data_IF_311828859088
#
_entry.id   IF_311828859088
#
_cell.length_a   1.000
_cell.length_b   1.000
_cell.length_c   1.000
_cell.angle_alpha   90.00
_cell.angle_beta   90.00
_cell.angle_gamma   90.00
#
_symmetry.space_group_name_H-M   'P 1'
#
loop_
_entity.id
_entity.type
_entity.pdbx_description
1 polymer ?
#
# COMPACT_ATOMS: atom_id res chain seq x y z
N UNK A 1 -58.02 -71.80 85.19
CA UNK A 1 -56.28 -71.88 84.53
C UNK A 1 -56.48 -71.29 83.33
N UNK A 2 -55.90 -69.82 82.82
CA UNK A 2 -55.13 -69.37 81.85
C UNK A 2 -55.04 -67.85 82.05
N UNK A 3 -53.46 -67.85 82.51
CA UNK A 3 -52.54 -66.90 82.03
C UNK A 3 -52.26 -66.54 80.48
N UNK A 4 -52.97 -65.04 80.19
CA UNK A 4 -51.60 -64.10 80.09
C UNK A 4 -50.53 -63.94 79.34
N UNK A 5 -50.88 -63.57 78.05
CA UNK A 5 -49.69 -63.29 77.07
C UNK A 5 -49.52 -62.24 76.06
N UNK A 6 -50.13 -61.07 75.97
CA UNK A 6 -49.94 -59.86 75.47
C UNK A 6 -49.93 -58.91 76.17
N UNK A 7 -48.51 -58.12 75.90
CA UNK A 7 -47.57 -56.91 76.18
C UNK A 7 -46.58 -57.07 76.88
N UNK A 8 -45.67 -57.21 75.91
CA UNK A 8 -44.32 -56.91 76.13
C UNK A 8 -43.59 -56.56 74.22
N UNK A 9 -44.42 -55.97 73.51
CA UNK A 9 -43.86 -55.40 72.35
C UNK A 9 -44.22 -53.55 71.92
N UNK A 10 -45.03 -53.67 73.16
CA UNK A 10 -45.37 -51.77 73.63
C UNK A 10 -44.00 -50.78 73.82
N UNK A 11 -43.37 -52.14 74.99
CA UNK A 11 -42.69 -51.15 75.69
C UNK A 11 -40.98 -50.73 75.20
N UNK A 12 -40.99 -50.91 74.09
CA UNK A 12 -39.62 -51.13 73.59
C UNK A 12 -39.27 -49.83 72.65
N UNK A 13 -40.90 -49.45 72.35
CA UNK A 13 -41.22 -48.43 70.78
C UNK A 13 -40.82 -47.69 71.06
N UNK A 14 -41.66 -47.19 72.60
CA UNK A 14 -41.63 -45.78 73.48
C UNK A 14 -39.91 -45.39 73.88
N UNK A 15 -39.28 -46.15 74.23
CA UNK A 15 -37.74 -46.28 75.05
C UNK A 15 -36.77 -45.55 73.80
N UNK A 16 -37.24 -46.05 72.25
CA UNK A 16 -36.38 -45.70 71.12
C UNK A 16 -37.03 -44.34 70.58
N UNK A 17 -37.98 -44.27 71.19
CA UNK A 17 -38.94 -43.08 70.39
C UNK A 17 -37.94 -41.70 70.89
N UNK A 18 -38.05 -42.13 72.01
CA UNK A 18 -37.55 -41.16 73.72
C UNK A 18 -35.60 -40.79 73.23
N UNK A 19 -35.05 -41.78 73.39
CA UNK A 19 -33.43 -41.41 72.69
C UNK A 19 -33.10 -40.89 71.23
N UNK A 20 -34.28 -40.99 70.51
CA UNK A 20 -33.93 -40.38 69.48
C UNK A 20 -34.54 -38.91 69.09
N UNK A 21 -35.54 -38.37 70.26
CA UNK A 21 -36.09 -37.24 70.72
C UNK A 21 -34.81 -36.43 70.74
N UNK A 22 -34.12 -36.66 72.20
CA UNK A 22 -33.26 -35.96 72.71
C UNK A 22 -32.00 -35.86 72.05
N UNK A 23 -31.55 -36.56 70.97
CA UNK A 23 -30.55 -36.53 70.10
C UNK A 23 -30.98 -35.55 69.39
N UNK A 24 -31.74 -35.47 68.47
CA UNK A 24 -32.67 -34.24 67.75
C UNK A 24 -32.60 -33.40 68.14
N UNK A 25 -32.96 -32.89 69.46
CA UNK A 25 -33.23 -31.87 70.20
C UNK A 25 -32.15 -31.11 69.96
N UNK A 26 -30.95 -31.40 70.66
CA UNK A 26 -29.58 -31.20 71.03
C UNK A 26 -28.96 -31.13 69.69
N UNK A 27 -28.71 -31.48 68.99
CA UNK A 27 -29.01 -31.29 67.02
C UNK A 27 -29.47 -29.89 66.93
N UNK A 28 -30.79 -29.62 66.89
CA UNK A 28 -31.47 -28.63 66.78
C UNK A 28 -30.96 -27.17 67.60
N UNK A 29 -30.86 -27.68 68.65
CA UNK A 29 -30.48 -26.52 69.74
C UNK A 29 -29.10 -25.78 69.68
N UNK A 30 -27.99 -26.77 68.80
CA UNK A 30 -26.51 -26.59 68.53
C UNK A 30 -26.77 -25.85 66.99
N UNK A 31 -27.37 -25.80 66.20
CA UNK A 31 -28.06 -25.15 64.99
C UNK A 31 -28.84 -23.97 65.78
N UNK A 32 -29.54 -23.76 66.63
CA UNK A 32 -30.08 -22.56 67.43
C UNK A 32 -31.54 -22.54 67.23
N UNK A 33 -32.17 -24.17 67.07
CA UNK A 33 -33.60 -23.67 67.06
C UNK A 33 -33.88 -24.37 68.13
N UNK A 34 -34.78 -23.20 69.30
CA UNK A 34 -35.12 -23.95 70.37
C UNK A 34 -36.59 -24.33 70.67
N UNK A 35 -37.16 -24.64 69.21
CA UNK A 35 -38.89 -24.66 69.57
C UNK A 35 -39.18 -26.64 69.32
N UNK A 36 -40.63 -27.04 70.72
CA UNK A 36 -40.29 -27.90 71.14
C UNK A 36 -41.23 -28.49 69.68
N UNK A 37 -41.45 -30.14 69.63
CA UNK A 37 -42.01 -30.36 68.70
C UNK A 37 -42.73 -32.15 69.23
N UNK A 38 -43.59 -32.41 68.14
CA UNK A 38 -44.49 -33.44 68.71
C UNK A 38 -43.51 -34.95 68.04
N UNK A 39 -44.08 -36.17 68.89
CA UNK A 39 -42.90 -37.44 68.66
C UNK A 39 -43.68 -38.10 67.01
N UNK A 40 -44.41 -37.46 66.66
CA UNK A 40 -45.01 -37.77 64.83
C UNK A 40 -44.12 -37.33 63.95
N UNK A 41 -43.79 -36.11 64.90
CA UNK A 41 -42.50 -35.02 63.51
C UNK A 41 -41.25 -35.30 63.05
N UNK A 42 -40.88 -36.70 64.50
CA UNK A 42 -39.52 -36.79 64.74
C UNK A 42 -38.74 -37.06 63.45
N UNK A 43 -39.15 -37.99 62.60
CA UNK A 43 -38.96 -38.59 61.14
C UNK A 43 -38.60 -37.79 59.83
N UNK A 44 -39.73 -36.78 60.29
CA UNK A 44 -39.66 -35.59 59.18
C UNK A 44 -38.45 -34.72 59.26
N UNK A 45 -38.51 -33.79 60.61
CA UNK A 45 -37.53 -32.98 60.80
C UNK A 45 -35.84 -33.72 60.56
N UNK A 46 -35.67 -34.58 60.92
CA UNK A 46 -34.37 -35.61 60.90
C UNK A 46 -34.08 -35.39 59.46
N UNK A 47 -35.38 -36.16 58.72
CA UNK A 47 -34.73 -36.31 57.00
C UNK A 47 -34.92 -34.68 56.13
N UNK A 48 -35.20 -33.75 57.15
CA UNK A 48 -35.36 -32.21 56.51
C UNK A 48 -33.92 -32.04 56.98
N UNK A 49 -33.25 -32.20 58.17
CA UNK A 49 -31.78 -31.41 58.69
C UNK A 49 -31.00 -32.76 58.03
N UNK A 50 -31.31 -33.82 57.67
CA UNK A 50 -29.84 -34.39 56.50
C UNK A 50 -30.15 -34.00 55.21
N UNK A 51 -30.99 -33.80 54.56
CA UNK A 51 -31.26 -33.18 53.30
C UNK A 51 -30.16 -31.65 53.49
N UNK A 52 -30.82 -31.16 54.50
CA UNK A 52 -30.21 -29.29 54.85
C UNK A 52 -28.73 -29.61 54.70
N UNK A 53 -27.75 -30.41 55.88
CA UNK A 53 -26.86 -31.17 55.57
C UNK A 53 -26.28 -31.46 54.34
N UNK A 54 -26.51 -32.11 53.45
CA UNK A 54 -26.37 -32.57 52.28
C UNK A 54 -25.96 -31.50 51.55
N UNK A 55 -27.35 -29.84 51.25
CA UNK A 55 -27.34 -29.05 50.64
C UNK A 55 -26.22 -28.18 51.22
N UNK A 56 -25.77 -27.93 52.19
CA UNK A 56 -24.39 -26.93 53.00
C UNK A 56 -23.24 -27.93 52.55
N UNK A 57 -23.21 -28.74 52.06
CA UNK A 57 -21.77 -29.67 51.97
C UNK A 57 -22.02 -29.35 50.21
N UNK A 58 -22.59 -29.58 49.46
CA UNK A 58 -22.59 -29.47 48.03
C UNK A 58 -22.59 -27.60 47.69
N UNK A 59 -23.40 -27.22 48.93
CA UNK A 59 -22.86 -25.02 48.71
C UNK A 59 -21.38 -24.78 48.85
N UNK A 60 -20.81 -25.37 49.73
CA UNK A 60 -19.66 -25.71 50.00
C UNK A 60 -18.58 -26.09 49.38
N UNK A 61 -18.84 -27.10 48.57
CA UNK A 61 -18.09 -28.16 47.55
C UNK A 61 -18.22 -26.77 46.58
N UNK A 62 -19.54 -26.55 45.65
CA UNK A 62 -19.96 -25.31 44.59
C UNK A 62 -18.68 -24.01 45.01
N UNK A 63 -18.81 -23.63 46.11
CA UNK A 63 -18.14 -22.19 46.51
C UNK A 63 -16.43 -22.75 46.07
N UNK A 64 -15.98 -24.01 46.06
CA UNK A 64 -14.88 -24.12 46.57
C UNK A 64 -14.47 -24.49 44.80
N UNK A 65 -15.39 -25.18 44.11
CA UNK A 65 -15.03 -25.40 42.91
C UNK A 65 -15.00 -23.31 42.24
N UNK A 66 -16.32 -22.81 42.15
CA UNK A 66 -16.32 -21.62 41.90
C UNK A 66 -14.55 -20.81 42.19
N UNK A 67 -14.59 -21.05 43.39
CA UNK A 67 -12.91 -20.50 43.47
C UNK A 67 -12.20 -20.79 42.90
N UNK A 68 -11.76 -22.27 42.70
CA UNK A 68 -10.62 -23.07 41.71
C UNK A 68 -10.88 -22.10 40.54
N UNK A 69 -12.39 -22.18 39.59
CA UNK A 69 -12.31 -21.93 38.40
C UNK A 69 -11.98 -20.38 38.26
N UNK A 70 -12.44 -19.42 39.19
CA UNK A 70 -12.41 -18.16 38.83
C UNK A 70 -10.19 -18.14 38.80
N UNK A 71 -9.62 -18.27 40.14
CA UNK A 71 -8.23 -18.38 40.03
C UNK A 71 -7.49 -19.11 38.51
N UNK A 72 -7.81 -19.77 37.96
CA UNK A 72 -7.65 -20.88 37.20
C UNK A 72 -8.02 -19.76 35.81
N UNK A 73 -8.59 -18.79 35.43
CA UNK A 73 -9.30 -17.93 35.06
C UNK A 73 -8.54 -16.60 34.92
N UNK A 74 -8.58 -16.47 35.81
CA UNK A 74 -7.67 -15.34 36.55
C UNK A 74 -5.84 -15.61 35.79
N UNK A 75 -5.29 -16.71 35.95
CA UNK A 75 -4.33 -16.80 35.89
C UNK A 75 -3.56 -17.21 34.20
N UNK A 76 -4.75 -17.69 33.97
CA UNK A 76 -5.28 -17.91 32.14
C UNK A 76 -5.38 -16.43 31.35
N UNK A 77 -5.99 -15.73 32.12
CA UNK A 77 -6.14 -14.16 31.87
C UNK A 77 -4.75 -13.43 31.63
N UNK A 78 -3.75 -13.65 32.76
CA UNK A 78 -2.69 -13.02 33.51
C UNK A 78 -1.57 -13.61 32.08
N UNK A 79 -1.48 -15.02 32.07
CA UNK A 79 -1.16 -15.26 30.53
C UNK A 79 -0.87 -15.21 28.92
N UNK A 80 -2.90 -14.58 28.69
CA UNK A 80 -2.96 -14.40 27.64
C UNK A 80 -2.91 -12.37 27.09
N UNK A 81 -3.34 -12.14 28.45
CA UNK A 81 -3.00 -10.53 27.89
C UNK A 81 -1.56 -9.91 27.35
N UNK A 82 -0.27 -10.37 27.94
CA UNK A 82 0.86 -10.48 27.11
C UNK A 82 1.02 -10.87 25.75
N UNK A 83 0.09 -12.24 25.28
CA UNK A 83 0.59 -12.74 24.44
C UNK A 83 -0.53 -11.52 23.48
N UNK A 84 -1.70 -11.17 24.31
CA UNK A 84 -2.51 -10.52 23.23
C UNK A 84 -1.71 -8.63 22.15
N UNK A 85 -1.26 -8.50 23.67
CA UNK A 85 -0.37 -7.26 23.18
C UNK A 85 0.75 -7.21 22.45
N UNK A 86 1.73 -8.11 22.77
CA UNK A 86 2.43 -8.47 21.41
C UNK A 86 1.61 -8.50 20.21
N UNK A 87 0.61 -9.34 19.73
CA UNK A 87 0.33 -9.89 18.73
C UNK A 87 -0.35 -8.28 18.44
N UNK A 88 -0.97 -7.74 18.99
CA UNK A 88 -1.16 -6.11 18.20
C UNK A 88 0.26 -5.46 17.83
N UNK A 89 1.34 -5.09 18.64
CA UNK A 89 2.37 -4.87 18.40
C UNK A 89 2.96 -5.29 17.17
N UNK A 90 3.14 -6.83 16.93
CA UNK A 90 3.82 -7.31 15.71
C UNK A 90 2.99 -7.13 14.70
N UNK A 91 1.23 -7.04 14.52
CA UNK A 91 0.53 -6.96 13.80
C UNK A 91 0.64 -5.47 12.91
N UNK A 92 0.95 -4.71 14.13
CA UNK A 92 1.33 -3.34 13.93
C UNK A 92 3.03 -2.76 12.94
N UNK A 93 3.41 -3.82 13.24
CA UNK A 93 4.78 -3.07 12.74
C UNK A 93 5.09 -4.16 11.38
N UNK A 94 4.41 -5.41 10.94
CA UNK A 94 4.15 -5.99 9.96
C UNK A 94 3.23 -5.16 8.91
N UNK A 95 2.57 -4.34 9.56
CA UNK A 95 1.65 -3.90 8.42
C UNK A 95 2.65 -2.29 8.24
N UNK A 96 3.19 -1.75 9.18
CA UNK A 96 4.13 -0.64 9.38
C UNK A 96 5.47 -1.11 8.37
N UNK A 97 5.93 -2.24 8.07
CA UNK A 97 6.84 -2.71 7.49
C UNK A 97 6.73 -2.95 5.79
N UNK A 98 5.09 -3.45 5.45
CA UNK A 98 4.29 -3.27 4.38
C UNK A 98 4.40 -2.08 3.64
N UNK A 99 3.92 -1.32 4.56
CA UNK A 99 3.72 0.28 3.94
C UNK A 99 5.46 0.93 3.78
N UNK A 100 5.89 0.73 4.26
CA UNK A 100 7.43 1.25 4.32
C UNK A 100 8.36 0.03 2.48
N UNK A 101 7.66 -1.02 2.23
CA UNK A 101 8.16 -2.25 1.52
C UNK A 101 7.50 -1.51 0.02
N UNK A 102 6.24 -0.85 0.47
CA UNK A 102 5.88 -0.39 -1.04
C UNK A 102 5.81 0.62 -1.28
N UNK A 103 6.63 1.23 -0.64
CA UNK A 103 7.25 2.95 -0.76
C UNK A 103 8.30 2.78 -1.25
N UNK A 104 9.07 2.03 -1.09
CA UNK A 104 10.34 1.31 -1.32
C UNK A 104 10.63 1.12 -2.68
N UNK A 105 9.53 0.24 -3.05
CA UNK A 105 9.44 -0.24 -4.18
C UNK A 105 8.99 1.10 -5.02
N UNK A 106 7.98 1.22 -4.22
CA UNK A 106 7.67 3.02 -5.59
C UNK A 106 8.74 3.50 -5.94
N UNK A 107 9.53 4.15 -4.66
CA UNK A 107 10.78 4.96 -5.23
C UNK A 107 11.76 4.20 -6.15
N UNK A 108 11.97 3.31 -5.85
CA UNK A 108 12.87 2.14 -6.79
C UNK A 108 12.53 2.46 -8.02
N UNK A 109 11.26 2.22 -8.74
CA UNK A 109 10.30 2.12 -10.15
C UNK A 109 10.48 3.25 -10.43
N UNK A 110 10.15 4.47 -9.62
CA UNK A 110 10.28 5.79 -10.12
C UNK A 110 12.42 6.20 -10.57
N UNK A 111 12.85 5.91 -9.47
CA UNK A 111 14.13 6.27 -10.30
C UNK A 111 14.72 5.24 -11.21
N UNK A 112 14.17 3.97 -11.26
CA UNK A 112 14.78 3.14 -12.54
C UNK A 112 14.50 3.36 -13.67
N UNK A 113 13.13 3.87 -13.98
CA UNK A 113 12.03 4.29 -15.12
C UNK A 113 13.15 6.36 -15.60
N UNK A 114 13.32 6.68 -14.18
CA UNK A 114 13.96 8.46 -14.48
C UNK A 114 15.90 7.72 -15.35
N UNK A 115 15.97 7.05 -14.58
CA UNK A 115 17.71 6.62 -15.18
C UNK A 115 17.33 5.87 -16.44
N UNK A 116 16.48 4.72 -16.60
CA UNK A 116 16.65 4.32 -18.40
C UNK A 116 16.16 5.69 -19.17
N UNK A 117 15.31 6.45 -19.09
CA UNK A 117 14.96 7.79 -19.84
C UNK A 117 16.06 8.41 -20.06
N UNK A 118 17.16 9.23 -19.53
CA UNK A 118 17.89 9.56 -19.00
C UNK A 118 19.22 8.34 -20.15
N UNK A 119 19.34 7.61 -19.61
CA UNK A 119 19.99 6.74 -20.99
C UNK A 119 19.90 6.47 -21.96
N UNK A 120 18.74 6.79 -22.43
CA UNK A 120 18.03 6.42 -23.81
C UNK A 120 18.50 8.22 -24.43
N UNK A 121 18.10 8.95 -23.94
CA UNK A 121 18.44 10.49 -23.84
C UNK A 121 19.90 9.97 -24.48
N UNK A 122 21.12 9.70 -23.82
CA UNK A 122 21.86 10.24 -24.05
C UNK A 122 22.43 9.20 -24.89
N UNK A 123 21.45 7.57 -25.36
CA UNK A 123 22.36 6.77 -26.53
C UNK A 123 21.77 7.95 -27.69
N UNK A 124 20.69 8.41 -27.61
CA UNK A 124 20.28 9.28 -29.09
C UNK A 124 21.48 10.18 -29.24
N UNK A 125 21.81 11.28 -28.03
CA UNK A 125 22.68 12.38 -28.06
C UNK A 125 23.92 11.76 -28.84
N UNK A 126 24.59 10.59 -28.29
CA UNK A 126 25.52 9.81 -28.78
C UNK A 126 25.60 9.00 -30.65
N UNK A 127 24.72 9.08 -30.42
CA UNK A 127 24.33 8.56 -32.18
C UNK A 127 23.85 9.53 -33.03
N UNK A 128 23.70 10.59 -32.83
CA UNK A 128 23.38 12.13 -33.22
C UNK A 128 24.80 12.29 -33.42
N UNK A 129 25.47 12.31 -32.09
CA UNK A 129 27.52 13.25 -32.41
C UNK A 129 28.12 12.23 -33.43
N UNK A 130 27.75 10.98 -33.25
CA UNK A 130 28.75 10.07 -34.33
C UNK A 130 27.93 10.17 -35.61
N UNK A 131 26.83 10.33 -36.02
CA UNK A 131 26.24 10.68 -37.17
C UNK A 131 26.86 12.57 -37.82
N UNK A 132 26.91 12.73 -36.57
CA UNK A 132 27.32 14.16 -37.15
C UNK A 132 29.30 14.09 -37.36
N UNK A 133 29.93 13.78 -36.38
CA UNK A 133 31.20 13.30 -36.85
C UNK A 133 31.27 12.58 -37.83
N UNK A 134 30.83 11.47 -38.51
CA UNK A 134 31.05 10.80 -39.37
C UNK A 134 30.53 11.89 -41.04
N UNK A 135 29.83 12.51 -40.77
CA UNK A 135 29.36 14.36 -41.87
C UNK A 135 30.67 14.53 -42.06
N UNK A 136 31.11 15.13 -40.83
CA UNK A 136 32.63 16.26 -41.04
C UNK A 136 33.41 15.45 -41.23
N UNK A 137 33.83 14.48 -41.46
CA UNK A 137 34.86 13.78 -41.62
C UNK A 137 35.07 12.95 -42.96
N UNK A 138 33.48 12.95 -43.24
CA UNK A 138 33.39 12.46 -44.59
C UNK A 138 33.96 14.04 -45.52
N UNK A 139 33.15 15.39 -45.35
CA UNK A 139 33.49 16.91 -45.67
C UNK A 139 34.93 17.27 -45.39
N UNK A 140 35.58 16.52 -44.74
CA UNK A 140 37.32 16.57 -44.65
C UNK A 140 37.76 15.83 -45.64
N UNK A 141 37.67 14.90 -46.06
CA UNK A 141 38.10 13.68 -47.13
C UNK A 141 38.23 14.03 -48.29
N UNK A 142 36.38 15.06 -48.70
CA UNK A 142 36.40 15.98 -50.16
C UNK A 142 36.86 16.98 -50.06
N UNK A 143 37.41 17.97 -49.48
CA UNK A 143 37.97 19.45 -49.13
C UNK A 143 39.69 18.67 -49.49
N UNK A 144 40.16 17.84 -48.80
CA UNK A 144 41.39 16.96 -49.22
C UNK A 144 41.82 16.55 -50.66
N UNK A 145 40.59 15.41 -51.16
CA UNK A 145 40.50 15.14 -52.39
C UNK A 145 40.78 16.50 -53.28
N UNK A 146 39.90 17.48 -53.45
CA UNK A 146 39.59 18.61 -53.76
C UNK A 146 41.28 19.46 -53.68
N UNK A 147 41.67 19.50 -52.74
CA UNK A 147 43.05 20.32 -52.23
C UNK A 147 44.04 19.16 -53.38
N UNK A 148 44.11 18.35 -53.20
CA UNK A 148 44.91 17.58 -53.35
C UNK A 148 45.07 17.09 -55.21
N UNK A 149 43.62 17.54 -56.24
CA UNK A 149 43.48 17.73 -57.09
C UNK A 149 43.98 18.63 -57.77
N UNK A 150 43.83 19.94 -56.98
CA UNK A 150 43.91 21.27 -57.34
C UNK A 150 45.90 21.45 -57.39
N UNK A 151 45.84 20.91 -56.23
CA UNK A 151 47.68 21.01 -56.19
C UNK A 151 48.22 20.48 -57.22
N UNK A 152 47.83 19.42 -58.17
CA UNK A 152 48.04 18.22 -59.05
C UNK A 152 48.08 19.43 -60.52
N UNK A 153 46.90 20.22 -60.71
CA UNK A 153 46.33 20.87 -61.29
C UNK A 153 47.80 22.29 -61.62
N UNK A 154 47.94 22.63 -60.06
CA UNK A 154 49.02 24.10 -60.25
C UNK A 154 50.33 23.50 -60.66
N UNK A 155 50.70 21.95 -59.79
CA UNK A 155 51.82 21.68 -60.75
C UNK A 155 52.05 21.40 -61.82
N UNK A 156 51.15 20.50 -62.62
CA UNK A 156 50.52 20.49 -63.93
C UNK A 156 51.04 21.58 -64.99
N UNK A 157 50.76 22.61 -64.63
CA UNK A 157 50.65 24.11 -64.95
C UNK A 157 52.22 24.67 -64.70
N UNK A 158 52.47 24.70 -63.62
CA UNK A 158 53.95 24.78 -63.27
C UNK A 158 55.29 24.06 -64.30
N UNK A 159 54.70 22.70 -64.00
CA UNK A 159 55.49 21.97 -65.36
C UNK A 159 55.45 22.45 -66.89
N UNK A 160 54.37 22.21 -66.95
CA UNK A 160 54.11 22.45 -68.59
C UNK A 160 54.05 24.48 -68.70
N UNK A 161 54.43 25.33 -67.95
CA UNK A 161 54.90 26.72 -67.85
C UNK A 161 56.95 26.18 -67.87
N UNK A 162 57.42 25.62 -67.01
CA UNK A 162 59.08 25.36 -67.05
C UNK A 162 59.20 24.78 -68.91
N UNK A 163 58.37 23.70 -69.05
CA UNK A 163 58.74 23.09 -70.72
C UNK A 163 58.52 24.27 -71.50
N UNK A 164 56.91 25.20 -71.42
CA UNK A 164 57.89 26.93 -72.56
C UNK A 164 58.85 26.96 -72.38
N UNK A 165 58.97 28.20 -71.00
CA UNK A 165 60.43 28.50 -70.75
C UNK A 165 61.37 27.71 -71.60
N UNK A 166 61.82 26.44 -71.14
CA UNK A 166 62.99 25.79 -71.64
C UNK A 166 62.30 25.32 -73.59
N UNK A 167 61.57 25.00 -74.01
CA UNK A 167 61.50 25.37 -74.83
C UNK A 167 61.58 26.66 -76.14
N UNK A 168 61.49 27.71 -75.64
CA UNK A 168 61.44 28.95 -75.92
C UNK A 168 63.11 29.21 -76.10
N UNK A 169 63.72 28.48 -75.62
CA UNK A 169 64.82 28.47 -75.56
C UNK A 169 65.27 29.89 -74.57
N UNK A 170 66.56 29.81 -73.61
CA UNK A 170 67.05 31.09 -72.69
C UNK A 170 68.11 31.88 -73.83
N UNK A 171 66.60 32.35 -74.45
CA UNK A 171 67.27 34.07 -75.50
C UNK A 171 66.86 34.78 -74.35
N UNK A 172 67.81 35.57 -73.81
CA UNK A 172 68.09 36.84 -73.05
C UNK A 172 66.63 37.24 -72.89
N UNK A 173 66.44 37.79 -71.78
CA UNK A 173 66.26 39.50 -71.33
C UNK A 173 64.86 39.47 -72.19
N UNK A 174 63.59 39.96 -71.16
CA UNK A 174 62.26 40.51 -71.59
C UNK A 174 60.78 40.14 -72.74
N UNK A 175 60.00 40.06 -72.04
CA UNK A 175 58.76 39.65 -72.75
C UNK A 175 58.68 38.53 -73.50
N UNK A 176 58.18 37.10 -72.74
CA UNK A 176 57.43 36.32 -73.27
C UNK A 176 56.82 35.93 -72.34
N UNK A 177 55.27 36.57 -72.68
CA UNK A 177 54.00 35.91 -71.92
C UNK A 177 52.74 36.97 -72.49
N UNK A 178 52.33 37.22 -73.50
CA UNK A 178 51.58 37.55 -74.30
C UNK A 178 50.39 36.34 -75.01
N UNK A 179 50.09 35.28 -74.25
CA UNK A 179 49.19 34.31 -75.15
C UNK A 179 48.10 35.11 -75.96
N UNK A 180 47.99 34.77 -77.00
CA UNK A 180 47.48 35.21 -78.07
C UNK A 180 45.94 34.92 -77.59
N UNK A 181 45.11 35.86 -77.80
CA UNK A 181 43.43 36.44 -77.03
C UNK A 181 43.63 35.94 -78.63
N UNK A 182 43.31 35.52 -79.75
CA UNK A 182 42.81 35.27 -80.98
C UNK A 182 41.07 35.18 -81.36
N UNK A 183 40.44 36.54 -81.21
CA UNK A 183 39.08 36.79 -80.91
C UNK A 183 38.62 35.75 -82.29
N UNK A 184 38.36 34.45 -82.09
CA UNK A 184 37.13 34.33 -83.01
C UNK A 184 36.19 34.56 -83.52
N UNK A 185 35.85 35.76 -84.35
CA UNK A 185 34.80 36.12 -84.46
C UNK A 185 33.58 34.99 -84.69
N UNK A 186 32.71 35.31 -83.90
CA UNK A 186 31.37 35.05 -83.57
C UNK A 186 30.17 35.40 -85.28
N UNK A 187 30.88 34.70 -86.50
CA UNK A 187 29.52 34.79 -87.75
C UNK A 187 29.42 33.56 -87.93
N UNK A 188 28.58 33.00 -87.24
CA UNK A 188 28.02 31.70 -88.03
C UNK A 188 26.24 32.09 -87.28
N UNK A 189 25.23 32.28 -88.38
CA UNK A 189 23.84 31.71 -87.75
C UNK A 189 23.53 30.52 -87.26
N UNK A 190 23.62 30.58 -86.01
CA UNK A 190 22.67 29.43 -85.83
C UNK A 190 21.24 28.88 -86.05
N UNK A 191 21.29 27.22 -86.42
CA UNK A 191 19.63 27.07 -87.31
C UNK A 191 18.73 27.24 -85.76
N UNK A 192 17.64 27.32 -86.50
CA UNK A 192 16.52 27.56 -85.26
C UNK A 192 16.38 26.39 -84.76
N UNK A 193 16.32 26.19 -83.44
CA UNK A 193 16.65 25.33 -82.49
C UNK A 193 14.84 24.83 -82.71
N UNK A 194 14.51 23.36 -82.43
CA UNK A 194 13.50 23.04 -82.61
C UNK A 194 12.41 23.42 -81.30
N UNK A 195 10.97 23.26 -80.96
CA UNK A 195 10.52 23.82 -80.35
C UNK A 195 9.76 22.54 -79.72
N UNK A 196 10.81 21.74 -79.17
CA UNK A 196 10.19 20.81 -78.20
C UNK A 196 11.49 21.08 -76.70
N UNK A 197 11.14 21.96 -75.76
CA UNK A 197 11.15 21.73 -74.39
C UNK A 197 9.45 21.76 -73.79
N UNK A 198 9.43 20.74 -73.34
CA UNK A 198 8.91 20.18 -71.82
C UNK A 198 9.27 20.44 -71.10
N UNK A 199 9.68 21.84 -70.74
CA UNK A 199 10.40 22.45 -69.43
C UNK A 199 9.38 22.03 -68.40
N UNK A 200 10.51 21.03 -68.09
CA UNK A 200 9.95 20.31 -66.45
C UNK A 200 10.64 21.61 -65.87
N UNK A 201 10.35 22.54 -65.59
CA UNK A 201 10.58 23.52 -64.37
C UNK A 201 11.38 22.97 -63.14
N UNK A 202 12.02 22.62 -62.83
CA UNK A 202 12.53 21.86 -61.67
C UNK A 202 11.71 22.83 -60.63
N UNK A 203 11.00 22.85 -59.73
CA UNK A 203 10.01 23.27 -58.31
C UNK A 203 10.98 24.08 -57.77
N UNK A 204 10.50 25.19 -57.94
CA UNK A 204 12.07 26.42 -57.32
C UNK A 204 12.33 25.66 -56.22
N UNK A 205 13.65 25.60 -55.63
CA UNK A 205 14.22 24.73 -54.17
C UNK A 205 13.32 25.26 -53.19
N UNK A 206 12.88 26.52 -53.24
CA UNK A 206 12.04 27.45 -51.81
C UNK A 206 10.80 26.65 -51.72
N UNK A 207 10.25 25.86 -52.70
CA UNK A 207 9.14 25.68 -52.94
C UNK A 207 9.31 23.66 -52.06
N UNK A 208 10.54 23.28 -53.28
CA UNK A 208 10.41 21.83 -52.34
C UNK A 208 11.01 21.94 -50.87
N UNK A 209 11.78 23.20 -50.25
CA UNK A 209 11.99 22.73 -48.79
C UNK A 209 10.60 23.51 -48.05
N UNK A 210 9.93 24.38 -48.01
CA UNK A 210 8.40 23.91 -47.61
C UNK A 210 7.90 23.28 -47.62
N UNK A 211 7.78 22.49 -48.67
CA UNK A 211 6.67 21.86 -49.00
C UNK A 211 6.95 20.35 -48.03
N UNK A 212 8.54 20.49 -47.92
CA UNK A 212 9.26 19.44 -47.02
C UNK A 212 9.33 19.42 -45.61
N UNK A 213 9.07 20.73 -44.95
CA UNK A 213 9.17 21.26 -43.97
C UNK A 213 7.79 21.14 -43.62
N UNK A 214 6.55 21.24 -44.22
CA UNK A 214 5.09 21.07 -44.04
C UNK A 214 4.85 19.66 -44.03
N UNK A 215 5.76 18.65 -44.90
CA UNK A 215 5.48 17.17 -44.52
C UNK A 215 6.28 16.57 -42.97
N UNK A 216 7.22 17.23 -42.96
CA UNK A 216 7.70 16.92 -41.16
C UNK A 216 7.26 16.98 -40.21
N UNK A 217 6.69 18.56 -40.53
CA UNK A 217 5.60 18.89 -39.02
C UNK A 217 4.28 18.15 -39.29
N UNK A 218 3.66 17.81 -40.50
CA UNK A 218 2.63 16.48 -40.31
C UNK A 218 3.00 15.64 -40.09
N UNK A 219 4.34 14.56 -40.20
CA UNK A 219 4.55 13.69 -39.28
C UNK A 219 5.04 13.82 -38.01
N UNK A 220 5.30 15.01 -37.38
CA UNK A 220 5.35 15.53 -36.02
C UNK A 220 4.06 15.13 -35.33
N UNK A 221 3.13 16.44 -35.92
CA UNK A 221 1.46 16.55 -35.53
C UNK A 221 1.20 14.68 -36.03
N UNK A 222 1.56 14.00 -36.09
CA UNK A 222 0.81 12.85 -36.56
C UNK A 222 1.17 11.80 -35.59
N UNK A 223 2.75 12.13 -35.69
CA UNK A 223 3.00 11.28 -34.04
C UNK A 223 2.93 11.64 -32.70
N UNK A 224 3.28 12.65 -32.69
CA UNK A 224 2.25 13.51 -31.33
C UNK A 224 0.93 13.16 -30.94
N UNK A 225 0.10 12.93 -32.09
CA UNK A 225 -1.27 12.56 -31.80
C UNK A 225 -1.40 11.37 -31.50
N UNK A 226 -0.37 10.33 -32.41
CA UNK A 226 -0.64 8.83 -31.75
C UNK A 226 0.04 8.26 -30.46
N UNK A 227 0.93 9.69 -30.05
CA UNK A 227 0.85 9.21 -28.87
C UNK A 227 0.18 9.81 -27.44
N UNK A 228 -0.87 10.70 -27.74
CA UNK A 228 -1.83 11.48 -27.22
C UNK A 228 -2.70 10.17 -27.23
N UNK A 229 -3.28 9.87 -28.04
CA UNK A 229 -4.39 9.01 -28.22
C UNK A 229 -3.89 7.21 -27.27
N UNK A 230 -2.27 6.74 -27.62
CA UNK A 230 -2.25 6.25 -27.06
C UNK A 230 -2.09 6.26 -25.27
N UNK A 231 -2.04 7.71 -24.82
CA UNK A 231 -1.88 8.08 -23.68
C UNK A 231 -3.75 8.30 -22.90
N UNK A 232 -4.59 8.14 -23.99
CA UNK A 232 -5.61 8.42 -23.67
C UNK A 232 -5.86 7.51 -23.57
N UNK A 233 -5.98 6.02 -24.28
CA UNK A 233 -6.13 5.14 -24.00
C UNK A 233 -5.85 4.20 -22.36
N UNK A 234 -4.54 4.49 -22.18
CA UNK A 234 -4.04 4.21 -21.19
C UNK A 234 -4.55 4.41 -19.46
N UNK A 235 -5.36 5.54 -19.88
CA UNK A 235 -5.91 5.96 -18.84
C UNK A 235 -6.85 5.52 -18.72
N UNK A 236 -7.71 5.52 -19.79
CA UNK A 236 -9.09 5.01 -19.55
C UNK A 236 -8.84 4.07 -19.33
N UNK A 237 -7.97 2.77 -19.70
CA UNK A 237 -8.29 1.21 -19.34
C UNK A 237 -7.54 1.88 -17.44
N UNK A 238 -6.90 2.82 -17.09
CA UNK A 238 -6.81 3.20 -15.45
C UNK A 238 -7.78 3.25 -15.05
N UNK A 239 -8.53 4.24 -15.40
CA UNK A 239 -9.55 4.73 -15.12
C UNK A 239 -11.01 3.45 -14.55
N UNK A 240 -10.96 2.72 -16.12
CA UNK A 240 -11.87 1.44 -15.78
C UNK A 240 -11.56 0.27 -14.73
N UNK A 241 -10.25 0.09 -14.71
CA UNK A 241 -9.60 -0.53 -13.50
C UNK A 241 -9.37 -0.23 -11.98
N UNK A 242 -9.76 1.20 -11.85
CA UNK A 242 -9.97 1.93 -10.83
C UNK A 242 -11.70 1.63 -10.26
N UNK A 243 -12.21 2.20 -11.40
CA UNK A 243 -13.86 1.67 -10.89
C UNK A 243 -14.23 0.49 -10.90
N UNK A 244 -13.56 -0.22 -11.62
CA UNK A 244 -13.90 -1.91 -10.62
C UNK A 244 -13.53 -2.18 -9.44
N UNK A 245 -12.23 -1.65 -8.96
CA UNK A 245 -11.78 -1.40 -7.76
C UNK A 245 -12.81 -0.99 -6.73
N UNK A 246 -13.17 0.52 -7.06
CA UNK A 246 -13.72 1.07 -6.25
C UNK A 246 -15.56 0.11 -6.05
N UNK A 247 -15.96 -0.26 -6.62
CA UNK A 247 -17.05 -1.30 -6.55
C UNK A 247 -16.98 -2.47 -6.13
N UNK A 248 -16.01 -2.76 -5.96
CA UNK A 248 -15.68 -3.76 -5.05
C UNK A 248 -15.62 -3.45 -3.78
N UNK A 249 -14.88 -2.53 -3.72
CA UNK A 249 -14.80 -1.73 -2.02
C UNK A 249 -16.37 -1.57 -1.69
N UNK A 250 -16.93 -0.58 -2.49
CA UNK A 250 -18.44 -0.48 -2.49
C UNK A 250 -19.30 -1.67 -2.27
N UNK A 251 -18.96 -2.90 -2.28
CA UNK A 251 -19.51 -4.23 -2.29
C UNK A 251 -19.46 -4.45 -0.78
N UNK A 252 -17.74 -4.68 -0.52
CA UNK A 252 -17.55 -5.03 0.75
C UNK A 252 -17.82 -3.80 1.91
N UNK A 253 -17.88 -2.95 1.79
CA UNK A 253 -18.50 -1.51 2.42
C UNK A 253 -20.07 -2.27 2.78
N UNK A 254 -20.93 -2.33 1.56
CA UNK A 254 -22.07 -2.79 1.74
C UNK A 254 -22.56 -4.36 2.78
N UNK A 255 -21.80 -5.20 2.61
CA UNK A 255 -21.89 -6.08 3.06
C UNK A 255 -21.05 -5.89 4.85
N UNK A 256 -20.36 -5.82 4.71
CA UNK A 256 -19.68 -4.78 6.48
C UNK A 256 -21.00 -4.04 6.87
N UNK A 257 -21.58 -3.34 6.29
CA UNK A 257 -22.18 -2.42 6.90
C UNK A 257 -23.59 -3.51 7.07
N UNK A 258 -24.15 -3.79 6.15
CA UNK A 258 -25.66 -4.88 6.61
C UNK A 258 -24.82 -5.81 8.02
N UNK A 259 -23.33 -6.56 7.97
CA UNK A 259 -23.11 -7.28 9.39
C UNK A 259 -23.13 -6.18 10.61
N UNK A 260 -22.52 -4.94 10.43
CA UNK A 260 -22.83 -4.47 11.58
C UNK A 260 -23.98 -3.97 12.39
N UNK A 261 -24.91 -3.54 11.27
CA UNK A 261 -26.83 -3.46 11.29
C UNK A 261 -26.77 -4.90 11.96
N UNK A 262 -26.76 -6.06 11.15
CA UNK A 262 -27.29 -6.96 12.43
C UNK A 262 -26.64 -7.46 13.64
N UNK A 263 -25.21 -6.93 13.77
CA UNK A 263 -24.56 -7.01 15.05
C UNK A 263 -25.37 -5.85 15.69
N UNK A 264 -25.59 -4.66 15.49
CA UNK A 264 -26.40 -3.45 16.37
C UNK A 264 -27.66 -3.91 16.61
N UNK A 265 -28.45 -4.46 15.57
CA UNK A 265 -29.74 -5.21 15.77
C UNK A 265 -30.08 -6.17 16.26
N UNK A 266 -28.91 -7.08 17.33
CA UNK A 266 -28.99 -8.12 18.11
C UNK A 266 -29.57 -9.68 17.28
N UNK A 267 -29.86 -9.22 16.04
CA UNK A 267 -30.69 -10.54 15.55
C UNK A 267 -30.07 -11.56 15.48
N UNK A 268 -28.43 -12.11 15.45
CA UNK A 268 -27.32 -13.20 14.99
C UNK A 268 -26.45 -13.36 16.13
N UNK A 269 -26.78 -12.65 17.38
CA UNK A 269 -25.86 -12.83 18.63
C UNK A 269 -26.40 -13.15 19.51
N UNK A 270 -27.14 -14.17 20.13
CA UNK A 270 -27.52 -14.55 21.39
C UNK A 270 -27.41 -13.44 22.39
N UNK A 271 -28.15 -13.22 23.10
CA UNK A 271 -28.21 -12.13 24.16
C UNK A 271 -27.03 -11.49 24.64
N UNK A 272 -26.71 -10.28 24.68
CA UNK A 272 -25.56 -9.78 25.12
C UNK A 272 -26.23 -9.70 26.23
N UNK A 273 -25.64 -10.62 27.46
CA UNK A 273 -25.76 -10.44 28.63
C UNK A 273 -26.31 -9.09 29.23
N UNK A 274 -27.70 -8.88 30.19
CA UNK A 274 -27.05 -7.09 31.13
C UNK A 274 -25.71 -6.87 31.71
N UNK A 275 -25.07 -7.93 31.91
CA UNK A 275 -24.04 -7.86 32.46
C UNK A 275 -22.79 -7.10 31.78
N UNK A 276 -22.55 -7.20 30.45
CA UNK A 276 -21.71 -6.66 30.04
C UNK A 276 -22.12 -5.00 29.47
N UNK A 277 -23.65 -4.97 29.54
CA UNK A 277 -23.63 -3.12 29.34
C UNK A 277 -24.08 -2.83 30.56
N UNK A 278 -24.19 -3.25 32.01
CA UNK A 278 -23.41 -2.95 33.65
C UNK A 278 -22.53 -2.65 33.86
N UNK A 279 -21.85 -3.55 33.35
CA UNK A 279 -19.94 -3.05 32.43
C UNK A 279 -19.23 -1.87 32.52
N UNK A 280 -19.92 -1.72 31.19
CA UNK A 280 -20.05 -0.49 30.11
C UNK A 280 -20.28 0.92 31.22
N UNK A 281 -21.57 0.69 31.79
CA UNK A 281 -21.98 1.87 32.45
C UNK A 281 -21.30 2.30 33.81
N UNK A 282 -20.79 0.91 34.23
CA UNK A 282 -19.45 1.19 35.32
C UNK A 282 -18.35 1.83 35.41
N UNK A 283 -17.82 1.25 33.37
CA UNK A 283 -16.69 2.03 33.42
C UNK A 283 -16.95 3.77 32.70
N UNK A 284 -17.59 3.68 31.76
CA UNK A 284 -18.48 5.08 32.08
C UNK A 284 -18.38 5.81 33.26
N UNK A 285 -19.24 5.84 33.95
CA UNK A 285 -19.04 6.13 35.57
C UNK A 285 -17.52 6.34 36.36
N UNK A 286 -16.99 5.61 36.13
CA UNK A 286 -15.38 5.79 36.45
C UNK A 286 -14.45 6.59 35.68
N UNK A 287 -14.79 6.78 34.44
CA UNK A 287 -14.39 7.58 33.69
C UNK A 287 -14.60 9.10 34.03
N UNK A 288 -16.66 9.51 33.76
CA UNK A 288 -16.66 10.85 34.45
C UNK A 288 -16.22 11.26 35.69
N UNK A 289 -16.27 10.12 37.01
CA UNK A 289 -15.54 10.49 37.90
C UNK A 289 -13.70 10.82 37.91
N UNK A 290 -12.94 10.35 37.20
CA UNK A 290 -12.02 10.38 37.14
C UNK A 290 -11.69 11.60 35.76
N UNK A 291 -12.38 11.91 35.09
CA UNK A 291 -12.59 13.49 33.88
C UNK A 291 -12.76 14.64 35.11
N UNK A 292 -13.91 14.72 36.02
CA UNK A 292 -14.05 15.38 37.40
C UNK A 292 -12.88 15.43 37.70
N UNK A 293 -12.11 14.82 38.15
CA UNK A 293 -11.11 14.70 39.23
C UNK A 293 -10.10 15.66 38.59
N UNK A 294 -9.74 15.12 37.54
CA UNK A 294 -8.73 15.71 37.09
C UNK A 294 -9.08 17.07 36.43
N UNK A 295 -10.02 17.25 36.09
CA UNK A 295 -10.62 18.87 35.90
C UNK A 295 -10.14 19.23 37.25
N UNK A 296 -10.95 18.94 38.78
CA UNK A 296 -10.76 19.83 39.72
C UNK A 296 -9.46 19.77 39.84
N UNK A 297 -8.24 18.84 39.49
CA UNK A 297 -6.89 18.90 40.06
C UNK A 297 -6.39 20.27 38.69
N UNK A 298 -6.96 20.50 37.55
CA UNK A 298 -6.62 21.01 36.48
C UNK A 298 -6.75 22.92 36.89
N UNK A 299 -7.77 22.61 37.68
CA UNK A 299 -8.22 24.15 38.47
C UNK A 299 -7.53 24.27 40.08
N UNK A 300 -7.45 23.85 40.31
CA UNK A 300 -6.45 23.59 41.59
C UNK A 300 -5.53 24.16 41.29
N UNK A 301 -4.46 23.53 39.76
CA UNK A 301 -2.93 23.77 39.87
C UNK A 301 -3.12 25.35 39.10
N UNK A 302 -4.18 25.34 38.27
CA UNK A 302 -3.94 26.48 37.53
C UNK A 302 -4.52 28.06 38.41
N UNK A 303 -5.20 27.63 39.81
CA UNK A 303 -5.17 29.08 40.54
C UNK A 303 -4.26 29.03 41.90
N UNK A 304 -3.36 28.24 42.17
CA UNK A 304 -1.99 28.76 43.02
C UNK A 304 -1.46 29.88 42.20
N UNK A 305 -1.47 30.86 42.69
CA UNK A 305 -0.35 31.94 42.29
C UNK A 305 1.24 31.64 42.42
N UNK A 306 1.89 31.74 41.32
CA UNK A 306 3.13 31.61 41.58
C UNK A 306 3.63 32.55 42.79
N UNK A 307 4.12 32.28 44.01
CA UNK A 307 4.48 32.95 44.67
C UNK A 307 4.81 31.97 46.18
N UNK A 308 5.90 32.40 46.42
CA UNK A 308 6.87 32.64 48.08
C UNK A 308 6.83 30.81 48.41
N UNK A 309 7.59 30.05 48.30
CA UNK A 309 9.31 30.14 49.18
C UNK A 309 10.26 29.23 48.07
#
# INVERSE_FOLDING_TARGET
>A
MTRVTGNQENGNKETETSSSYDQLQQQLTTLGYNETFTSESISLIQKLLDDFLVIEEKCQLLKSQYQKVEREKWELQCQTEPLRRTLVSLTKENNQLRVELIHAADTHDKEHVKTNNLIRKYEREISELKFLNLQYKLRAQQLESKFESERKKIEELLNFYEEICIAVGKETGENVLEPVLEYLGLEEPLDPMEDKFDIFVQPDPHVVDSIQLSQKRIEELERSNKELSDKENDLQEQISSLEQRLLSREKEIARFGTLLINKRSGLNSGSPTDASNSKLQQLETQLEYLHDHVIGLEQVYMFRPFGLC
#
